data_IF_089387720049
#
_entry.id   IF_089387720049
#
_cell.length_a   1.000
_cell.length_b   1.000
_cell.length_c   1.000
_cell.angle_alpha   90.00
_cell.angle_beta   90.00
_cell.angle_gamma   90.00
#
_symmetry.space_group_name_H-M   'P 1'
#
loop_
_entity.id
_entity.type
_entity.pdbx_description
1 polymer ?
#
# COMPACT_ATOMS: atom_id res chain seq x y z
N UNK A 1 26.64 -0.11 12.49
CA UNK A 1 25.52 -0.97 11.27
C UNK A 1 24.14 -0.64 11.98
N UNK A 2 23.07 0.01 11.95
CA UNK A 2 21.37 0.21 11.80
C UNK A 2 21.38 -1.23 11.18
N UNK A 3 20.42 -1.99 12.52
CA UNK A 3 19.84 -3.25 11.60
C UNK A 3 18.20 -2.60 10.51
N UNK A 4 18.52 -3.13 9.64
CA UNK A 4 16.89 -2.97 8.88
C UNK A 4 16.13 -3.83 9.23
N UNK A 5 14.88 -2.80 10.01
CA UNK A 5 13.90 -3.60 10.60
C UNK A 5 12.91 -2.98 9.98
N UNK A 6 11.53 -4.39 9.58
CA UNK A 6 10.21 -3.66 9.88
C UNK A 6 9.69 -4.28 10.38
N UNK A 7 7.94 -3.57 10.90
CA UNK A 7 7.15 -4.28 11.84
C UNK A 7 6.65 -5.35 11.24
N UNK A 8 6.57 -6.52 12.11
CA UNK A 8 5.00 -7.59 11.84
C UNK A 8 4.03 -7.10 10.93
N UNK A 9 3.19 -5.92 10.94
CA UNK A 9 2.28 -5.66 10.09
C UNK A 9 2.50 -5.23 8.62
N UNK A 10 4.08 -4.36 8.28
CA UNK A 10 4.29 -4.12 7.13
C UNK A 10 4.79 -5.73 6.44
N UNK A 11 5.20 -6.67 7.24
CA UNK A 11 5.47 -7.97 6.99
C UNK A 11 4.53 -8.60 6.74
N UNK A 12 3.30 -8.96 7.22
CA UNK A 12 2.03 -9.83 7.14
C UNK A 12 1.51 -8.75 5.33
N UNK A 13 1.41 -7.37 5.63
CA UNK A 13 1.28 -6.73 4.16
C UNK A 13 1.59 -6.85 2.67
N UNK A 14 3.03 -6.81 3.08
CA UNK A 14 3.93 -7.39 1.69
C UNK A 14 4.32 -8.55 1.29
N UNK A 15 3.75 -9.90 2.23
CA UNK A 15 3.85 -11.14 2.13
C UNK A 15 2.73 -12.00 1.78
N UNK A 16 1.59 -11.15 2.14
CA UNK A 16 0.60 -11.83 2.01
C UNK A 16 -0.19 -13.26 3.26
N UNK A 17 1.26 -13.03 4.03
CA UNK A 17 1.20 -14.28 5.00
C UNK A 17 0.67 -13.88 6.39
N UNK A 18 -0.67 -14.57 6.91
CA UNK A 18 -0.75 -14.59 7.91
C UNK A 18 -0.43 -14.04 9.23
N UNK A 19 -0.75 -13.12 10.26
CA UNK A 19 -0.31 -12.87 11.41
C UNK A 19 0.30 -14.12 12.62
N UNK A 20 -0.79 -15.14 12.56
CA UNK A 20 -0.42 -16.46 13.13
C UNK A 20 0.55 -17.00 12.48
N UNK A 21 0.77 -17.24 11.23
CA UNK A 21 2.23 -17.47 10.66
C UNK A 21 3.63 -16.86 11.37
N UNK A 22 3.43 -15.38 11.03
CA UNK A 22 4.54 -14.94 11.33
C UNK A 22 4.61 -15.04 12.98
N UNK A 23 3.96 -14.59 13.88
CA UNK A 23 3.89 -15.19 15.71
C UNK A 23 4.24 -16.89 15.74
N UNK A 24 3.89 -17.84 14.88
CA UNK A 24 4.85 -19.47 15.20
C UNK A 24 5.83 -19.58 14.57
N UNK A 25 6.52 -18.87 13.82
CA UNK A 25 7.56 -18.43 13.25
C UNK A 25 8.71 -18.21 14.27
N UNK A 26 8.10 -16.73 15.00
CA UNK A 26 8.96 -15.98 16.38
C UNK A 26 8.94 -17.21 17.42
N UNK A 27 8.03 -17.76 17.98
CA UNK A 27 7.68 -18.73 18.82
C UNK A 27 9.05 -20.01 18.41
N UNK A 28 9.18 -20.43 17.01
CA UNK A 28 9.95 -21.19 16.79
C UNK A 28 11.55 -20.90 16.48
N UNK A 29 11.86 -19.61 16.62
CA UNK A 29 13.04 -19.14 16.50
C UNK A 29 13.38 -19.28 14.35
N UNK A 30 12.33 -19.14 13.77
CA UNK A 30 12.38 -19.14 12.28
C UNK A 30 13.06 -17.73 12.21
N UNK A 31 12.38 -17.09 12.48
CA UNK A 31 12.59 -14.93 12.34
C UNK A 31 13.05 -14.13 13.75
N UNK A 32 13.97 -14.04 13.37
CA UNK A 32 14.42 -12.68 14.44
C UNK A 32 13.38 -12.16 15.12
N UNK A 33 12.53 -11.77 16.66
CA UNK A 33 12.20 -10.13 16.30
C UNK A 33 13.02 -9.25 17.35
N UNK A 34 13.31 -8.03 16.63
CA UNK A 34 14.75 -7.76 17.21
C UNK A 34 14.20 -6.97 18.47
N UNK A 35 13.31 -6.25 18.54
CA UNK A 35 12.70 -5.22 19.66
C UNK A 35 11.20 -4.63 19.13
N UNK A 36 10.59 -4.00 20.13
CA UNK A 36 9.78 -2.93 19.65
C UNK A 36 9.44 -1.49 18.86
N UNK A 37 8.94 -1.27 18.40
CA UNK A 37 9.38 0.45 18.20
C UNK A 37 8.53 1.36 19.33
N UNK A 38 8.51 2.79 18.77
CA UNK A 38 8.19 3.41 20.03
C UNK A 38 6.57 3.28 19.68
N UNK A 39 5.62 2.64 18.94
CA UNK A 39 4.61 2.59 18.90
C UNK A 39 4.15 1.07 19.70
N UNK A 40 4.94 0.09 19.72
CA UNK A 40 4.91 -0.84 20.42
C UNK A 40 4.27 -2.24 19.68
N UNK A 41 4.79 -2.06 18.07
CA UNK A 41 4.73 -3.41 17.25
C UNK A 41 6.19 -3.98 16.92
N UNK A 42 6.11 -5.05 17.16
CA UNK A 42 6.84 -6.36 16.79
C UNK A 42 7.76 -5.79 15.55
N UNK A 43 9.16 -5.78 15.68
CA UNK A 43 10.06 -5.59 14.53
C UNK A 43 11.13 -6.38 14.17
N UNK A 44 11.06 -7.03 12.53
CA UNK A 44 11.69 -8.05 12.37
C UNK A 44 12.31 -7.72 11.53
N UNK A 45 13.49 -8.58 11.56
CA UNK A 45 15.03 -8.53 10.46
C UNK A 45 14.81 -8.16 8.62
N UNK A 46 14.55 -7.60 8.23
CA UNK A 46 14.61 -7.39 6.86
C UNK A 46 14.88 -8.22 5.87
N UNK A 47 16.17 -8.68 6.22
CA UNK A 47 16.84 -9.71 5.37
C UNK A 47 16.22 -10.84 5.51
N UNK A 48 15.26 -11.56 6.66
CA UNK A 48 14.61 -12.88 6.87
C UNK A 48 13.47 -12.62 6.31
N UNK A 49 12.73 -11.48 6.46
CA UNK A 49 11.35 -10.75 5.70
C UNK A 49 11.19 -11.20 4.33
N UNK A 50 12.58 -10.48 3.46
CA UNK A 50 12.89 -10.52 2.48
C UNK A 50 12.20 -11.92 1.14
N UNK A 51 13.05 -12.57 1.57
CA UNK A 51 13.39 -14.19 0.66
C UNK A 51 11.55 -14.74 0.65
N UNK A 52 10.32 -13.84 1.26
CA UNK A 52 9.24 -14.54 1.55
C UNK A 52 8.16 -14.03 0.72
N UNK A 53 8.86 -12.41 0.40
CA UNK A 53 7.91 -11.71 -1.08
C UNK A 53 8.36 -12.75 -2.24
N UNK A 54 7.25 -12.89 -2.70
CA UNK A 54 6.42 -12.97 -3.97
C UNK A 54 6.59 -12.39 -5.20
N UNK A 55 7.21 -10.98 -4.86
CA UNK A 55 8.03 -10.07 -5.82
C UNK A 55 9.13 -9.22 -5.31
N UNK A 56 10.20 -9.90 -6.79
CA UNK A 56 11.15 -9.52 -6.74
C UNK A 56 11.54 -8.00 -6.76
N UNK A 57 12.19 -7.76 -4.82
CA UNK A 57 12.57 -6.36 -4.80
C UNK A 57 13.97 -6.44 -4.47
N UNK A 58 14.27 -4.94 -4.98
CA UNK A 58 16.11 -4.52 -5.55
C UNK A 58 16.22 -3.86 -4.07
N UNK A 59 17.67 -3.64 -3.83
CA UNK A 59 18.31 -3.17 -2.63
C UNK A 59 17.64 -1.92 -2.24
N UNK A 60 17.60 -0.99 -3.51
CA UNK A 60 16.95 0.44 -3.45
C UNK A 60 15.50 0.32 -3.23
N UNK A 61 14.83 -0.74 -3.42
CA UNK A 61 13.40 -0.89 -2.62
C UNK A 61 12.93 -0.79 -1.36
N UNK A 62 14.44 -0.92 -0.27
CA UNK A 62 14.28 -1.14 1.13
C UNK A 62 14.13 0.06 1.81
N UNK A 63 14.78 1.46 1.61
CA UNK A 63 14.05 2.59 1.67
C UNK A 63 13.00 3.00 1.68
N UNK A 64 12.13 2.53 0.52
CA UNK A 64 10.62 2.72 0.63
C UNK A 64 9.61 1.76 1.41
N UNK A 65 9.99 0.52 1.61
CA UNK A 65 9.41 0.13 2.72
C UNK A 65 9.78 0.61 3.90
N UNK A 66 11.04 0.87 4.46
CA UNK A 66 10.99 1.35 5.47
C UNK A 66 10.83 2.31 5.93
N UNK A 67 10.54 3.69 4.79
CA UNK A 67 9.73 5.02 4.88
C UNK A 67 8.33 4.86 5.32
N UNK A 68 7.74 3.81 4.50
CA UNK A 68 6.26 3.17 4.08
C UNK A 68 5.48 2.82 5.38
N UNK A 69 6.08 1.75 6.39
CA UNK A 69 6.62 1.34 7.64
C UNK A 69 6.51 2.59 8.84
N UNK A 70 7.46 3.62 8.42
CA UNK A 70 7.37 4.53 9.39
C UNK A 70 6.42 5.39 9.23
N UNK A 71 5.87 5.53 8.26
CA UNK A 71 4.40 5.97 8.36
C UNK A 71 4.41 7.32 7.12
N UNK A 72 5.24 6.85 5.91
CA UNK A 72 5.89 8.77 5.19
C UNK A 72 4.41 8.06 4.08
N UNK A 73 3.86 9.04 4.34
CA UNK A 73 2.97 8.81 3.18
C UNK A 73 2.68 8.58 1.95
N UNK A 74 4.05 9.45 1.25
CA UNK A 74 5.06 9.54 -0.17
C UNK A 74 5.52 7.68 -0.45
N UNK A 75 6.15 7.27 0.36
CA UNK A 75 6.67 5.95 0.33
C UNK A 75 5.49 5.20 0.31
N UNK A 76 4.06 5.17 1.38
CA UNK A 76 3.04 4.21 1.01
C UNK A 76 2.79 4.65 -0.04
N UNK A 77 2.55 5.49 -0.65
CA UNK A 77 1.53 5.65 -2.38
C UNK A 77 2.95 5.31 -3.17
N UNK A 78 4.27 5.51 -2.93
CA UNK A 78 4.90 4.37 -3.89
C UNK A 78 4.75 3.06 -4.02
N UNK A 79 5.10 2.28 -2.74
CA UNK A 79 5.36 1.03 -2.81
C UNK A 79 3.29 0.32 -3.26
N UNK A 80 2.06 1.59 -2.69
CA UNK A 80 1.30 0.77 -2.53
C UNK A 80 1.57 0.65 -4.74
N UNK A 81 1.54 1.75 -5.53
CA UNK A 81 1.60 1.83 -6.76
C UNK A 81 2.67 0.92 -7.57
N UNK A 82 4.01 0.83 -6.52
CA UNK A 82 4.73 -0.60 -7.22
C UNK A 82 3.78 -2.30 -6.99
N UNK A 83 3.32 -2.46 -6.07
CA UNK A 83 2.27 -3.68 -5.87
C UNK A 83 1.32 -4.07 -6.98
N UNK A 84 0.96 -2.25 -7.00
CA UNK A 84 -0.38 -2.33 -7.99
C UNK A 84 0.41 -2.83 -9.67
N UNK A 85 1.42 -2.62 -9.65
CA UNK A 85 1.96 -2.67 -11.09
C UNK A 85 2.37 -4.41 -11.17
N UNK A 86 2.58 -5.04 -10.13
CA UNK A 86 3.10 -6.58 -9.94
C UNK A 86 2.09 -7.30 -9.46
N UNK A 87 0.60 -6.39 -10.20
CA UNK A 87 -0.74 -7.43 -9.95
C UNK A 87 -1.11 -7.62 -8.37
N UNK A 88 -0.40 -7.16 -7.33
CA UNK A 88 -0.64 -7.59 -6.09
C UNK A 88 -1.85 -6.50 -5.21
N UNK A 89 -2.64 -6.52 -6.07
CA UNK A 89 -3.33 -5.83 -5.51
C UNK A 89 -4.20 -5.32 -4.02
N UNK A 90 -4.63 -6.89 -3.40
CA UNK A 90 -4.27 -6.04 -2.00
C UNK A 90 -3.54 -5.73 -0.95
N UNK A 91 -1.85 -6.11 -1.28
CA UNK A 91 -0.96 -5.32 -1.25
C UNK A 91 -1.22 -3.79 -1.49
N UNK A 92 -1.12 -3.25 -2.56
CA UNK A 92 -1.14 -2.19 -3.21
C UNK A 92 -2.29 -1.27 -2.55
N UNK A 93 -3.68 -1.97 -2.16
CA UNK A 93 -4.99 -1.62 -1.48
C UNK A 93 -4.56 -1.31 -0.18
N UNK A 94 -3.55 -2.11 0.89
CA UNK A 94 -3.15 -1.44 1.67
C UNK A 94 -2.49 -0.38 1.87
N UNK A 95 -1.72 -0.44 1.45
CA UNK A 95 -0.75 0.60 1.64
C UNK A 95 -0.73 1.90 0.85
N UNK A 96 -1.64 2.14 -0.20
CA UNK A 96 -2.86 3.54 -1.30
C UNK A 96 -3.82 4.01 0.33
N UNK A 97 -4.42 2.92 1.14
CA UNK A 97 -5.47 3.18 2.33
C UNK A 97 -4.63 4.15 3.27
N UNK A 98 -3.35 3.18 3.48
CA UNK A 98 -2.80 4.42 4.68
C UNK A 98 -2.11 5.74 4.20
N UNK A 99 -2.08 5.96 2.90
CA UNK A 99 -1.46 6.93 2.16
C UNK A 99 -2.58 8.15 2.01
N UNK A 100 -3.66 7.44 1.53
CA UNK A 100 -4.92 8.42 1.56
C UNK A 100 -5.53 8.55 2.63
N UNK A 101 -5.17 8.03 4.16
CA UNK A 101 -5.90 8.74 4.67
C UNK A 101 -4.90 9.53 5.74
N UNK A 102 -4.11 9.95 4.87
CA UNK A 102 -3.08 11.15 5.53
C UNK A 102 -3.66 12.46 4.44
N UNK A 103 -4.50 12.10 3.51
CA UNK A 103 -4.66 13.10 2.60
C UNK A 103 -3.63 13.25 1.76
N UNK A 104 -2.71 12.19 1.59
CA UNK A 104 -1.96 11.87 -0.06
C UNK A 104 -2.72 12.11 -1.52
N UNK A 105 -2.73 12.86 -1.81
CA UNK A 105 -4.13 13.19 -3.14
C UNK A 105 -3.66 11.66 -4.15
N UNK A 106 -2.20 11.57 -4.42
CA UNK A 106 -2.28 10.22 -5.70
C UNK A 106 -2.80 9.06 -4.85
N UNK A 107 -2.26 8.90 -3.57
CA UNK A 107 -2.86 7.69 -3.00
C UNK A 107 -4.39 7.69 -3.32
N UNK A 108 -4.96 8.72 -3.04
CA UNK A 108 -6.56 8.73 -3.03
C UNK A 108 -7.15 8.23 -4.18
N UNK A 109 -6.21 9.01 -5.51
CA UNK A 109 -7.30 8.79 -6.67
C UNK A 109 -7.13 7.10 -7.16
N UNK A 110 -5.63 6.75 -6.27
CA UNK A 110 -5.43 5.52 -7.11
C UNK A 110 -6.44 4.25 -5.91
N UNK A 111 -6.45 4.86 -4.63
CA UNK A 111 -7.63 4.07 -3.84
C UNK A 111 -8.96 3.95 -4.48
N UNK A 112 -9.38 5.14 -5.02
CA UNK A 112 -10.62 5.47 -5.82
C UNK A 112 -11.05 4.23 -6.99
N UNK A 113 -9.75 4.85 -7.62
CA UNK A 113 -9.58 3.22 -8.77
C UNK A 113 -9.68 1.73 -8.23
N UNK A 114 -8.90 1.72 -7.41
CA UNK A 114 -9.35 0.04 -6.42
C UNK A 114 -10.99 -0.17 -6.36
N UNK A 115 -11.74 1.06 -5.68
CA UNK A 115 -12.91 0.50 -5.31
C UNK A 115 -13.66 0.51 -6.64
N UNK A 116 -13.62 1.18 -7.60
CA UNK A 116 -14.30 1.50 -8.73
C UNK A 116 -13.84 0.05 -9.70
N UNK A 117 -12.64 -0.54 -9.56
CA UNK A 117 -11.97 -1.75 -10.75
C UNK A 117 -12.80 -3.28 -9.49
N UNK A 118 -12.83 -2.71 -8.18
CA UNK A 118 -12.58 -4.06 -7.51
C UNK A 118 -11.00 -4.45 -6.52
N UNK A 119 -10.00 -3.64 -7.35
CA UNK A 119 -8.55 -4.44 -7.41
C UNK A 119 -8.33 -4.37 -5.64
N UNK A 120 -7.75 -5.81 -5.16
CA UNK A 120 -7.94 -5.91 -3.94
C UNK A 120 -8.87 -5.15 -2.69
N UNK A 121 -9.92 -5.08 -3.12
CA UNK A 121 -11.19 -4.74 -2.17
C UNK A 121 -12.10 -5.16 -3.19
N UNK A 122 -13.43 -5.34 -2.28
CA UNK A 122 -14.86 -5.57 -3.29
C UNK A 122 -15.01 -3.83 -3.85
N UNK A 123 -15.62 -4.53 -4.69
CA UNK A 123 -16.26 -3.22 -6.47
C UNK A 123 -17.03 -2.22 -5.31
N UNK A 124 -17.31 -1.00 -5.16
CA UNK A 124 -17.81 0.11 -4.87
C UNK A 124 -17.70 1.19 -5.30
N UNK A 125 -18.41 1.40 -6.63
CA UNK A 125 -18.17 2.48 -6.93
C UNK A 125 -18.46 3.86 -6.52
N UNK A 126 -19.48 3.89 -5.39
CA UNK A 126 -19.61 5.83 -4.99
C UNK A 126 -18.75 5.56 -4.07
N UNK A 127 -17.74 4.68 -2.93
CA UNK A 127 -16.35 4.92 -2.29
C UNK A 127 -15.68 5.53 -3.32
N UNK A 128 -15.42 5.15 -4.57
CA UNK A 128 -14.51 5.24 -5.40
C UNK A 128 -14.22 6.81 -5.78
N UNK A 129 -15.37 6.93 -6.38
CA UNK A 129 -15.95 8.03 -7.00
C UNK A 129 -15.40 9.36 -5.44
N UNK A 130 -16.04 9.23 -4.27
CA UNK A 130 -16.08 9.85 -3.43
C UNK A 130 -14.18 9.94 -2.98
N UNK A 131 -13.60 9.15 -3.24
CA UNK A 131 -12.09 9.02 -2.93
C UNK A 131 -11.42 10.06 -3.97
N UNK A 132 -11.84 9.45 -5.41
CA UNK A 132 -11.74 10.69 -6.32
C UNK A 132 -11.78 12.04 -6.32
N UNK A 133 -12.85 12.21 -5.72
CA UNK A 133 -13.02 13.57 -5.45
C UNK A 133 -12.86 13.99 -4.28
N UNK A 134 -12.65 13.59 -3.25
CA UNK A 134 -10.97 14.32 -2.17
C UNK A 134 -10.12 14.39 -2.87
N UNK A 135 -9.66 13.46 -3.66
CA UNK A 135 -8.18 13.61 -4.94
C UNK A 135 -8.53 15.04 -5.40
N UNK A 136 -9.20 15.18 -6.33
CA UNK A 136 -9.64 16.27 -6.89
C UNK A 136 -9.26 17.63 -5.95
N UNK A 137 -10.29 17.85 -4.91
CA UNK A 137 -10.19 18.92 -4.02
C UNK A 137 -9.01 19.41 -3.24
N UNK A 138 -7.76 18.58 -3.21
CA UNK A 138 -6.60 18.31 -3.00
C UNK A 138 -5.86 18.19 -3.86
N UNK A 139 -5.94 19.66 -5.50
CA UNK A 139 -5.69 19.68 -6.74
C UNK A 139 -5.18 18.58 -7.74
N UNK A 140 -5.30 17.35 -7.34
CA UNK A 140 -5.19 16.36 -8.18
C UNK A 140 -4.99 16.18 -9.81
N UNK A 141 -4.60 16.33 -10.65
CA UNK A 141 -5.28 17.01 -12.09
C UNK A 141 -6.00 16.12 -12.75
N UNK A 142 -5.26 14.45 -12.48
CA UNK A 142 -6.39 13.51 -13.01
C UNK A 142 -7.36 13.16 -12.41
N UNK A 143 -7.39 13.68 -11.02
CA UNK A 143 -8.92 13.19 -10.64
C UNK A 143 -9.85 14.37 -10.83
N UNK A 144 -9.24 15.73 -10.81
CA UNK A 144 -9.95 17.08 -11.42
C UNK A 144 -10.56 16.86 -12.76
N UNK A 145 -10.12 15.31 -14.04
CA UNK A 145 -10.55 15.87 -14.63
C UNK A 145 -11.70 14.40 -14.99
N UNK A 146 -11.15 13.14 -13.77
CA UNK A 146 -12.39 12.30 -13.96
C UNK A 146 -13.59 13.00 -13.27
N UNK A 147 -13.45 13.88 -12.42
CA UNK A 147 -15.09 14.39 -11.42
C UNK A 147 -15.81 15.41 -12.67
N UNK A 148 -15.00 16.15 -13.76
CA UNK A 148 -15.54 17.45 -14.62
C UNK A 148 -16.09 15.95 -15.68
N UNK A 149 -15.57 15.15 -15.74
CA UNK A 149 -16.50 13.76 -17.08
C UNK A 149 -17.44 13.29 -16.13
N UNK A 150 -17.77 13.05 -15.03
CA UNK A 150 -18.86 12.62 -14.36
C UNK A 150 -20.17 13.71 -14.00
N UNK A 151 -19.92 14.43 -14.22
CA UNK A 151 -20.70 15.63 -14.48
C UNK A 151 -21.37 15.85 -15.40
N UNK A 152 -20.38 15.58 -16.29
CA UNK A 152 -21.06 15.89 -18.13
C UNK A 152 -21.66 14.18 -18.08
N UNK A 153 -22.08 13.06 -17.65
CA UNK A 153 -22.79 11.98 -17.89
C UNK A 153 -22.38 10.75 -17.95
N UNK A 154 -20.65 10.54 -18.01
CA UNK A 154 -20.11 9.30 -18.73
C UNK A 154 -18.49 9.07 -17.70
N UNK A 155 -19.11 8.48 -16.29
CA UNK A 155 -17.42 7.79 -16.19
C UNK A 155 -16.45 7.76 -17.20
N UNK A 156 -15.45 7.29 -17.45
CA UNK A 156 -14.62 7.25 -18.60
C UNK A 156 -13.05 6.41 -17.83
N UNK A 157 -13.42 5.66 -16.96
CA UNK A 157 -12.62 5.24 -16.30
C UNK A 157 -11.32 4.96 -17.52
N UNK A 158 -10.12 5.55 -17.49
CA UNK A 158 -9.20 5.54 -17.77
C UNK A 158 -8.63 4.06 -17.76
N UNK A 159 -8.81 2.73 -18.33
CA UNK A 159 -8.08 1.43 -18.34
C UNK A 159 -6.99 2.21 -19.02
N UNK A 160 -5.33 2.19 -18.54
CA UNK A 160 -4.15 2.12 -19.07
C UNK A 160 -4.46 0.92 -19.91
N UNK A 161 -4.44 0.79 -21.07
CA UNK A 161 -4.51 -0.64 -21.62
C UNK A 161 -3.10 -0.68 -22.62
N UNK A 162 -2.23 -1.82 -22.17
CA UNK A 162 -0.71 -2.10 -22.44
C UNK A 162 0.37 -1.78 -21.56
#
# INVERSE_FOLDING_TARGET
MSLDVISVEAAIAITERSRSTWWRRIAKSEITRVADDARGRAMLLWSEVVPQICVPMEPIDLAVVLHADAGDAAAQNDIGQFFSIAGKHKIAFYWLQQAAQQDHPDAMQWLGRCYISGDGVPKNDNLGIMWIAKAAAHDHVIAQTQIKGLRGGKFVAQTNSV
#
